data_IF_250450566059
#
_entry.id   IF_250450566059
#
_cell.length_a   1.000
_cell.length_b   1.000
_cell.length_c   1.000
_cell.angle_alpha   90.00
_cell.angle_beta   90.00
_cell.angle_gamma   90.00
#
_symmetry.space_group_name_H-M   'P 1'
#
loop_
_entity.id
_entity.type
_entity.pdbx_description
1 polymer ?
#
# COMPACT_ATOMS: atom_id res chain seq x y z
N UNK A 1 -25.77 6.55 -21.58
CA UNK A 1 -25.30 6.64 -19.94
C UNK A 1 -24.00 7.42 -20.32
N UNK A 2 -23.82 8.18 -19.22
CA UNK A 2 -22.31 8.52 -19.13
C UNK A 2 -21.47 7.71 -18.25
N UNK A 3 -20.36 7.35 -19.03
CA UNK A 3 -19.11 6.83 -18.60
C UNK A 3 -18.26 7.34 -17.38
N UNK A 4 -17.94 6.75 -16.65
CA UNK A 4 -16.99 7.40 -15.42
C UNK A 4 -15.14 7.08 -16.02
N UNK A 5 -14.90 8.75 -16.07
CA UNK A 5 -13.87 8.53 -16.19
C UNK A 5 -12.64 8.63 -15.29
N UNK A 6 -13.39 9.47 -14.11
CA UNK A 6 -12.22 9.92 -13.28
C UNK A 6 -12.54 9.45 -11.92
N UNK A 7 -12.01 8.58 -11.22
CA UNK A 7 -12.44 8.33 -9.41
C UNK A 7 -11.56 8.90 -8.41
N UNK A 8 -12.09 9.40 -7.85
CA UNK A 8 -11.13 9.78 -6.16
C UNK A 8 -12.17 9.94 -5.49
N UNK A 9 -10.96 9.27 -4.48
CA UNK A 9 -11.96 8.83 -3.06
C UNK A 9 -10.59 8.90 -2.40
N UNK A 10 -11.28 9.42 -1.24
CA UNK A 10 -10.24 9.87 0.25
C UNK A 10 -11.04 10.10 1.05
N UNK A 11 -10.33 9.20 2.06
CA UNK A 11 -11.07 8.71 3.48
C UNK A 11 -9.86 9.48 4.33
N UNK A 12 -10.18 10.50 5.30
CA UNK A 12 -9.80 11.30 5.84
C UNK A 12 -9.86 11.39 7.58
N UNK A 13 -10.30 10.04 7.93
CA UNK A 13 -10.86 9.65 9.43
C UNK A 13 -9.85 9.13 10.74
N UNK A 14 -9.96 9.12 11.49
CA UNK A 14 -9.20 9.10 12.54
C UNK A 14 -8.88 7.55 12.55
N UNK A 15 -8.08 6.69 12.81
CA UNK A 15 -7.17 5.36 12.54
C UNK A 15 -8.54 4.43 12.77
N UNK A 16 -8.90 4.27 11.36
CA UNK A 16 -10.41 3.55 11.88
C UNK A 16 -10.26 2.66 13.61
N UNK A 17 -11.28 3.14 13.98
CA UNK A 17 -11.30 2.00 15.58
C UNK A 17 -12.69 1.20 14.87
N UNK A 18 -12.67 0.19 15.65
CA UNK A 18 -13.28 -1.20 15.31
C UNK A 18 -14.45 -1.28 15.16
N UNK A 19 -15.33 0.04 16.18
CA UNK A 19 -16.88 0.31 15.71
C UNK A 19 -17.05 0.83 14.15
N UNK A 20 -16.51 1.57 13.21
CA UNK A 20 -16.05 2.49 12.24
C UNK A 20 -15.72 1.08 10.85
N UNK A 21 -15.05 0.41 11.21
CA UNK A 21 -14.45 -0.73 10.10
C UNK A 21 -16.22 -1.55 9.93
N UNK A 22 -16.88 -1.38 10.14
CA UNK A 22 -17.87 -2.27 9.94
C UNK A 22 -18.50 -1.50 8.68
N UNK A 23 -18.60 -0.58 9.14
CA UNK A 23 -19.41 0.84 8.29
C UNK A 23 -18.21 0.76 6.80
N UNK A 24 -17.40 1.31 7.38
CA UNK A 24 -16.15 1.19 5.99
C UNK A 24 -16.09 -0.22 5.54
N UNK A 25 -16.59 -1.17 5.85
CA UNK A 25 -16.33 -2.40 5.23
C UNK A 25 -17.58 -2.90 4.43
N UNK A 26 -18.54 -2.38 4.78
CA UNK A 26 -19.38 -2.47 3.87
C UNK A 26 -19.61 -1.47 3.21
N UNK A 27 -19.26 0.01 3.44
CA UNK A 27 -19.17 0.62 2.11
C UNK A 27 -18.26 0.17 1.49
N UNK A 28 -16.92 -0.04 1.08
CA UNK A 28 -15.85 -0.54 0.44
C UNK A 28 -16.28 -1.78 -0.40
N UNK A 29 -16.83 -2.69 0.57
CA UNK A 29 -17.76 -4.53 -0.49
C UNK A 29 -19.13 -3.30 -1.61
N UNK A 30 -19.59 -2.45 -0.88
CA UNK A 30 -21.05 -2.46 -2.09
C UNK A 30 -20.51 -0.84 -3.13
N UNK A 31 -19.42 -0.71 -2.51
CA UNK A 31 -19.47 0.63 -3.27
C UNK A 31 -17.58 0.51 -4.19
N UNK A 32 -16.67 0.57 -2.93
CA UNK A 32 -16.01 1.23 -3.75
C UNK A 32 -14.96 -0.40 -4.92
N UNK A 33 -15.25 -1.28 -4.19
CA UNK A 33 -14.75 -3.15 -4.89
C UNK A 33 -15.68 -3.00 -5.93
N UNK A 34 -17.09 -2.95 -5.96
CA UNK A 34 -18.02 -2.73 -7.00
C UNK A 34 -17.55 -1.70 -8.23
N UNK A 35 -17.09 -0.48 -7.89
CA UNK A 35 -17.07 0.63 -8.94
C UNK A 35 -15.77 0.33 -9.32
N UNK A 36 -13.98 0.54 -8.57
CA UNK A 36 -12.98 0.21 -9.07
C UNK A 36 -13.00 -0.64 -10.14
N UNK A 37 -13.41 -1.80 -10.09
CA UNK A 37 -13.26 -3.13 -10.91
C UNK A 37 -14.13 -3.33 -11.95
N UNK A 38 -15.16 -2.41 -12.14
CA UNK A 38 -16.25 -2.42 -12.88
C UNK A 38 -16.11 -1.01 -13.73
N UNK A 39 -15.27 -0.45 -14.01
CA UNK A 39 -15.02 0.70 -15.22
C UNK A 39 -13.85 0.76 -15.80
N UNK A 40 -14.21 -0.08 -16.62
CA UNK A 40 -13.04 -0.32 -18.11
C UNK A 40 -12.45 1.15 -18.50
N UNK A 41 -13.24 2.05 -18.64
CA UNK A 41 -12.98 3.37 -19.09
C UNK A 41 -12.00 3.93 -18.37
N UNK A 42 -12.07 3.73 -16.91
CA UNK A 42 -11.47 5.07 -16.21
C UNK A 42 -10.20 5.79 -16.70
N UNK A 43 -9.60 6.95 -16.72
CA UNK A 43 -8.50 7.24 -16.97
C UNK A 43 -7.48 7.87 -15.79
N UNK A 44 -8.52 8.31 -15.03
CA UNK A 44 -7.53 8.74 -13.98
C UNK A 44 -8.57 7.93 -12.27
N UNK A 45 -7.48 7.30 -11.77
CA UNK A 45 -7.82 6.59 -10.26
C UNK A 45 -6.92 7.33 -9.22
N UNK A 46 -7.80 7.92 -7.98
CA UNK A 46 -7.07 8.47 -7.17
C UNK A 46 -7.70 7.93 -5.58
N UNK A 47 -6.61 7.31 -4.87
CA UNK A 47 -7.73 6.91 -3.14
C UNK A 47 -6.77 6.65 -2.43
N UNK A 48 -6.82 7.48 -1.47
CA UNK A 48 -6.69 8.11 -0.61
C UNK A 48 -7.23 7.61 0.92
N UNK A 49 -6.06 6.67 1.60
CA UNK A 49 -6.55 6.90 3.38
C UNK A 49 -5.58 7.56 4.10
N UNK A 50 -6.36 7.75 5.53
CA UNK A 50 -5.96 8.50 6.54
C UNK A 50 -5.25 6.61 7.39
N UNK A 51 -4.67 5.85 7.02
CA UNK A 51 -4.25 4.93 8.14
C UNK A 51 -4.27 3.70 6.91
N UNK A 52 -3.53 2.89 7.31
CA UNK A 52 -3.15 1.31 5.92
C UNK A 52 -4.30 0.42 5.96
N UNK A 53 -5.28 0.84 4.47
CA UNK A 53 -6.07 0.01 4.35
C UNK A 53 -6.20 -0.92 3.79
N UNK A 54 -5.96 -2.38 3.69
CA UNK A 54 -6.12 -3.22 3.23
C UNK A 54 -7.63 -3.89 2.11
N UNK A 55 -7.13 -3.24 0.53
CA UNK A 55 -8.34 -3.43 -0.67
C UNK A 55 -8.00 -5.09 -0.49
N UNK A 56 -9.07 -5.40 -1.49
CA UNK A 56 -8.96 -7.32 -1.89
C UNK A 56 -8.94 -6.80 -3.67
N UNK A 57 -7.92 -6.65 -3.92
CA UNK A 57 -7.76 -6.54 -5.52
C UNK A 57 -7.73 -7.39 -6.36
N UNK A 58 -7.94 -8.80 -5.66
CA UNK A 58 -8.58 -9.92 -6.54
C UNK A 58 -9.49 -10.21 -7.46
N UNK A 59 -10.37 -8.86 -7.19
CA UNK A 59 -11.29 -9.29 -8.46
C UNK A 59 -11.46 -8.45 -9.23
N UNK A 60 -10.19 -7.77 -9.33
CA UNK A 60 -9.53 -6.75 -10.47
C UNK A 60 -8.32 -7.69 -11.41
N UNK A 61 -7.97 -8.86 -10.63
CA UNK A 61 -7.38 -9.79 -11.44
C UNK A 61 -7.51 -10.77 -11.92
N UNK A 62 -8.87 -11.33 -11.68
CA UNK A 62 -10.03 -11.59 -12.35
C UNK A 62 -10.13 -11.29 -13.87
N UNK A 63 -10.67 -10.21 -13.70
CA UNK A 63 -10.78 -9.59 -14.89
C UNK A 63 -9.91 -9.11 -16.25
N UNK A 64 -10.10 -9.80 -17.26
CA UNK A 64 -9.00 -9.38 -18.76
C UNK A 64 -8.71 -7.82 -19.00
N UNK A 65 -7.91 -7.23 -17.98
CA UNK A 65 -7.77 -5.64 -18.42
C UNK A 65 -8.95 -4.83 -18.20
N UNK A 66 -9.19 -4.80 -17.33
CA UNK A 66 -10.30 -3.70 -16.25
C UNK A 66 -9.49 -2.11 -17.18
N UNK A 67 -8.17 -1.91 -17.20
CA UNK A 67 -7.80 -0.48 -16.93
C UNK A 67 -6.74 0.16 -18.04
N UNK A 68 -7.04 -0.65 -19.58
CA UNK A 68 -6.38 -0.20 -20.55
C UNK A 68 -6.26 1.43 -21.08
N UNK A 69 -6.93 2.17 -20.53
CA UNK A 69 -7.18 3.45 -20.54
C UNK A 69 -6.76 4.44 -19.36
N UNK A 70 -6.47 3.38 -18.55
CA UNK A 70 -5.92 4.73 -17.29
C UNK A 70 -4.26 5.20 -17.25
N UNK A 71 -4.38 6.36 -17.11
CA UNK A 71 -3.82 7.23 -17.65
C UNK A 71 -2.57 7.92 -16.05
N UNK A 72 -3.65 8.30 -15.23
CA UNK A 72 -3.33 8.88 -13.93
C UNK A 72 -3.46 8.29 -12.63
N UNK A 73 -2.38 7.41 -11.98
CA UNK A 73 -3.12 6.41 -10.52
C UNK A 73 -2.14 7.26 -9.70
N UNK A 74 -2.86 7.06 -8.25
CA UNK A 74 -2.55 8.03 -6.83
C UNK A 74 -2.90 7.24 -6.21
N UNK A 75 -1.99 6.08 -5.48
CA UNK A 75 -2.28 5.43 -4.35
C UNK A 75 -1.64 6.19 -3.25
N UNK A 76 -2.62 6.28 -1.94
CA UNK A 76 -2.28 6.41 -0.52
C UNK A 76 -2.77 5.67 0.77
N UNK A 77 -2.05 5.07 1.49
CA UNK A 77 -2.24 4.74 3.17
C UNK A 77 -3.14 3.47 2.41
N UNK A 78 -2.38 2.54 1.84
CA UNK A 78 -2.95 1.37 1.51
C UNK A 78 -2.08 0.16 2.25
N UNK A 79 -2.05 -1.14 2.93
CA UNK A 79 -1.74 -2.03 2.98
C UNK A 79 -1.86 -3.04 2.12
N UNK A 80 -1.09 -3.71 1.68
CA UNK A 80 -1.19 -4.47 0.18
C UNK A 80 -0.16 -5.60 0.49
N UNK A 81 -0.73 -7.52 0.00
CA UNK A 81 0.51 -8.00 -0.03
C UNK A 81 1.20 -8.08 -1.32
N UNK A 82 2.79 -8.25 -1.30
CA UNK A 82 3.58 -8.23 -2.13
C UNK A 82 2.98 -8.95 -3.47
N UNK A 83 2.34 -10.04 -3.77
CA UNK A 83 1.59 -10.69 -4.50
C UNK A 83 0.37 -9.96 -5.11
N UNK A 84 -0.26 -9.39 -4.45
CA UNK A 84 -1.51 -8.57 -4.87
C UNK A 84 -0.85 -7.43 -5.62
N UNK A 85 0.48 -6.82 -4.87
CA UNK A 85 0.71 -5.36 -5.88
C UNK A 85 1.47 -5.65 -7.38
N UNK A 86 2.04 -6.82 -7.23
CA UNK A 86 2.42 -7.34 -8.22
C UNK A 86 1.19 -7.50 -9.15
N UNK A 87 0.42 -8.29 -8.85
CA UNK A 87 -0.91 -8.65 -9.96
C UNK A 87 -1.68 -7.26 -9.92
N UNK A 88 -1.54 -6.09 -9.13
CA UNK A 88 -1.96 -5.04 -9.58
C UNK A 88 -0.69 -3.92 -10.46
N UNK A 89 -0.07 -4.09 -10.61
CA UNK A 89 0.76 -3.66 -11.57
C UNK A 89 0.93 -4.59 -12.98
N UNK A 90 0.24 -5.74 -13.00
CA UNK A 90 0.40 -6.37 -14.15
C UNK A 90 -1.16 -5.91 -15.02
N UNK A 91 -2.24 -4.99 -14.05
CA UNK A 91 -3.47 -4.53 -14.51
C UNK A 91 -3.28 -2.86 -15.55
N UNK A 92 -2.30 -2.30 -15.43
CA UNK A 92 -1.86 -1.19 -15.81
C UNK A 92 -1.66 -1.18 -16.93
N UNK A 93 -1.59 -0.20 -17.17
CA UNK A 93 -1.46 0.01 -19.05
C UNK A 93 0.03 -0.06 -19.14
N UNK A 94 0.60 -0.40 -20.23
CA UNK A 94 2.05 -0.26 -20.07
C UNK A 94 2.75 1.15 -20.94
N UNK A 95 1.63 2.16 -20.66
CA UNK A 95 1.96 3.32 -20.95
C UNK A 95 0.88 4.03 -19.74
N UNK A 96 1.61 4.53 -18.91
CA UNK A 96 0.91 5.67 -17.99
C UNK A 96 1.47 7.10 -17.79
N UNK A 97 0.82 8.40 -17.72
CA UNK A 97 1.36 9.76 -18.02
C UNK A 97 1.99 9.46 -16.14
N UNK A 98 1.22 8.97 -15.30
CA UNK A 98 1.88 9.20 -13.52
C UNK A 98 1.02 7.98 -13.07
N UNK A 99 2.14 7.42 -12.24
CA UNK A 99 1.80 6.58 -11.56
C UNK A 99 2.85 6.97 -10.36
N UNK A 100 1.68 6.83 -8.84
CA UNK A 100 2.17 7.45 -7.51
C UNK A 100 1.72 6.53 -7.01
N UNK A 101 2.84 6.59 -5.56
CA UNK A 101 2.36 5.35 -4.85
C UNK A 101 3.24 5.70 -3.56
N UNK A 102 2.27 5.81 -2.08
CA UNK A 102 3.37 5.86 -1.07
C UNK A 102 2.66 5.81 0.03
N UNK A 103 3.32 5.80 1.37
CA UNK A 103 2.55 5.20 2.53
C UNK A 103 1.78 3.58 2.20
N UNK A 104 2.69 3.07 1.74
CA UNK A 104 2.27 1.57 1.80
C UNK A 104 3.03 0.78 2.73
N UNK A 105 2.04 0.33 3.05
CA UNK A 105 2.09 -1.38 4.32
C UNK A 105 2.34 -2.36 3.12
N UNK A 106 3.56 -3.02 3.43
CA UNK A 106 3.73 -4.21 2.74
C UNK A 106 3.34 -5.21 3.70
N UNK A 107 2.33 -6.00 3.34
CA UNK A 107 1.62 -7.15 4.76
C UNK A 107 2.29 -8.26 3.84
N UNK A 108 1.65 -9.53 4.82
CA UNK A 108 2.00 -11.01 4.88
C UNK A 108 3.79 -11.42 4.83
N UNK A 109 4.29 -12.60 4.35
CA UNK A 109 5.88 -13.05 4.57
C UNK A 109 6.95 -11.64 4.14
N UNK A 110 6.06 -10.87 2.88
CA UNK A 110 7.17 -9.98 2.90
C UNK A 110 7.29 -8.90 4.21
N UNK A 111 5.92 -8.34 4.38
CA UNK A 111 5.84 -7.94 5.38
C UNK A 111 6.86 -8.04 6.91
N UNK A 112 6.64 -9.11 6.78
CA UNK A 112 7.67 -9.97 8.11
C UNK A 112 9.19 -9.21 7.77
N UNK A 113 9.10 -10.02 6.65
CA UNK A 113 11.17 -10.06 6.06
C UNK A 113 11.47 -8.68 5.85
N UNK A 114 10.71 -7.25 5.82
CA UNK A 114 11.06 -6.31 5.67
C UNK A 114 11.30 -5.99 6.99
N UNK A 115 9.95 -6.15 8.12
CA UNK A 115 10.29 -6.04 9.25
C UNK A 115 11.39 -6.40 10.47
N UNK A 116 11.58 -7.48 9.96
CA UNK A 116 12.73 -8.18 10.58
C UNK A 116 14.52 -7.17 9.77
N UNK A 117 14.50 -6.72 8.72
CA UNK A 117 15.49 -6.13 8.31
C UNK A 117 15.52 -4.86 8.92
N UNK A 118 14.22 -3.99 8.62
CA UNK A 118 14.04 -2.79 9.82
C UNK A 118 14.83 -2.48 11.25
N UNK A 119 14.24 -4.02 12.01
CA UNK A 119 14.36 -4.16 12.93
C UNK A 119 16.64 -4.52 13.31
N UNK A 120 16.68 -5.10 11.96
CA UNK A 120 18.07 -5.80 12.04
C UNK A 120 18.98 -4.50 11.91
N UNK A 121 18.60 -3.46 11.47
CA UNK A 121 19.02 -1.97 11.01
C UNK A 121 19.31 -1.05 12.06
N UNK A 122 18.29 -1.43 12.77
CA UNK A 122 18.12 -0.22 14.22
C UNK A 122 18.59 -0.90 15.57
N UNK A 123 19.40 -2.39 15.16
CA UNK A 123 20.61 -2.89 16.39
C UNK A 123 21.67 -2.09 16.32
N UNK A 124 22.08 -0.64 17.26
CA UNK A 124 23.27 0.08 17.47
C UNK A 124 24.17 -1.58 17.71
N UNK A 125 25.06 -0.99 16.54
CA UNK A 125 26.30 -1.82 16.02
C UNK A 125 26.79 -2.07 17.60
N UNK A 126 26.99 -2.62 18.51
CA UNK A 126 27.63 -3.31 19.50
C UNK A 126 29.15 -3.74 19.12
N UNK A 127 29.94 -2.56 19.31
CA UNK A 127 31.35 -2.93 18.50
C UNK A 127 32.21 -1.72 18.21
N UNK A 128 32.55 -1.04 18.80
CA UNK A 128 34.29 -0.14 19.16
C UNK A 128 33.88 0.43 20.82
N UNK A 129 33.87 -0.16 21.72
CA UNK A 129 34.41 0.02 23.45
C UNK A 129 35.85 -0.65 22.76
N UNK A 130 36.43 -0.20 22.51
CA UNK A 130 38.02 -0.60 22.80
C UNK A 130 38.52 -0.09 24.14
N UNK A 131 38.32 -1.03 24.99
CA UNK A 131 39.06 -1.15 26.38
C UNK A 131 40.79 -0.50 26.42
N UNK A 132 40.75 0.70 26.47
CA UNK A 132 42.24 0.97 26.92
C UNK A 132 42.07 0.39 28.18
N UNK A 133 42.91 -0.90 27.69
CA UNK A 133 43.47 -1.34 29.38
C UNK A 133 44.94 -0.43 29.95
N UNK A 134 44.82 0.67 30.54
CA UNK A 134 45.08 1.56 31.08
C UNK A 134 46.41 0.77 32.15
N UNK A 135 47.30 0.43 31.93
CA UNK A 135 48.59 -0.66 32.85
C UNK A 135 48.68 0.36 33.84
N UNK A 136 48.26 -0.19 35.47
CA UNK A 136 48.61 0.12 36.55
C UNK A 136 50.09 -0.10 36.79
N UNK A 137 50.99 0.87 36.63
CA UNK A 137 52.42 1.10 37.03
C UNK A 137 52.37 0.48 38.69
N UNK A 138 53.17 -0.32 39.06
CA UNK A 138 54.32 -0.65 40.26
C UNK A 138 55.23 0.26 40.32
N UNK A 139 54.79 1.22 41.50
CA UNK A 139 56.18 1.70 42.29
C UNK A 139 55.13 1.91 43.62
#
# INVERSE_FOLDING_TARGET
MRQLKTFCFAYTGPSLESADQEDFDEFKGNHLDGFLFHTPLLQVLRVEFTGNVNLDWSPALTLTRPWTRLRDATLFGLAMDMSQFMGFLNLLPGMMDRFYFYCMEITGAWGEVLDALRRRRSRPSRGSSIRTAAMRGTA
#
